data_IF_640303437827
#
_entry.id   IF_640303437827
#
_cell.length_a   1.000
_cell.length_b   1.000
_cell.length_c   1.000
_cell.angle_alpha   90.00
_cell.angle_beta   90.00
_cell.angle_gamma   90.00
#
_symmetry.space_group_name_H-M   'P 1'
#
loop_
_entity.id
_entity.type
_entity.pdbx_description
1 polymer ?
#
# COMPACT_ATOMS: atom_id res chain seq x y z
N UNK A 1 18.12 -12.88 9.12
CA UNK A 1 17.83 -10.73 8.39
C UNK A 1 16.23 -11.02 7.99
N UNK A 2 15.09 -10.35 8.42
CA UNK A 2 13.89 -10.68 6.94
C UNK A 2 14.79 -10.26 6.19
N UNK A 3 14.06 -10.66 4.76
CA UNK A 3 14.33 -10.34 3.19
C UNK A 3 13.96 -9.61 2.47
N UNK A 4 14.00 -9.23 1.55
CA UNK A 4 13.67 -7.62 0.86
C UNK A 4 11.93 -7.87 0.68
N UNK A 5 11.73 -8.67 0.49
CA UNK A 5 10.30 -9.03 0.40
C UNK A 5 9.28 -8.19 1.24
N UNK A 6 9.47 -8.64 2.91
CA UNK A 6 9.31 -8.02 4.29
C UNK A 6 8.91 -6.76 4.00
N UNK A 7 9.54 -5.95 2.96
CA UNK A 7 9.03 -4.49 2.53
C UNK A 7 7.56 -4.42 2.30
N UNK A 8 6.97 -5.65 2.02
CA UNK A 8 5.59 -5.23 1.55
C UNK A 8 4.46 -5.08 2.82
N UNK A 9 4.98 -5.61 4.01
CA UNK A 9 4.52 -4.95 5.37
C UNK A 9 4.35 -3.56 5.73
N UNK A 10 5.55 -2.61 4.99
CA UNK A 10 4.96 -1.40 5.17
C UNK A 10 4.04 -0.90 4.35
N UNK A 11 3.97 -1.23 2.67
CA UNK A 11 2.96 -1.04 2.31
C UNK A 11 1.82 -1.17 2.71
N UNK A 12 1.64 -2.06 2.85
CA UNK A 12 0.09 -2.77 3.48
C UNK A 12 -0.34 -2.24 4.36
N UNK A 13 0.19 -1.78 5.91
CA UNK A 13 0.47 -1.25 6.56
C UNK A 13 -0.39 0.04 6.75
N UNK A 14 0.44 0.98 5.55
CA UNK A 14 0.00 2.09 4.81
C UNK A 14 -1.69 1.97 3.92
N UNK A 15 -1.42 0.93 3.28
CA UNK A 15 -2.46 0.80 2.87
C UNK A 15 -3.88 0.30 3.74
N UNK A 16 -3.95 -0.17 4.60
CA UNK A 16 -4.56 -0.40 5.73
C UNK A 16 -5.41 0.58 6.29
N UNK A 17 -4.31 1.63 6.74
CA UNK A 17 -4.35 2.64 7.43
C UNK A 17 -5.02 4.18 6.50
N UNK A 18 -4.93 3.90 5.42
CA UNK A 18 -5.52 4.54 4.26
C UNK A 18 -6.58 4.18 3.70
N UNK A 19 -6.84 3.42 3.57
CA UNK A 19 -8.36 2.43 3.17
C UNK A 19 -9.46 2.99 4.34
N UNK A 20 -8.89 2.65 6.08
CA UNK A 20 -9.81 2.79 7.15
C UNK A 20 -10.31 4.34 7.30
N UNK A 21 -9.17 5.47 6.93
CA UNK A 21 -9.47 6.66 6.67
C UNK A 21 -9.63 6.78 5.58
N UNK A 22 -10.38 6.42 4.46
CA UNK A 22 -11.13 6.40 3.49
C UNK A 22 -12.89 6.32 3.73
N UNK A 23 -12.54 5.14 4.87
CA UNK A 23 -14.01 4.57 4.73
C UNK A 23 -14.44 5.49 6.44
N UNK A 24 -13.72 6.19 7.25
CA UNK A 24 -14.06 6.89 8.20
C UNK A 24 -14.64 8.39 7.31
N UNK A 25 -13.98 9.08 6.96
CA UNK A 25 -14.57 10.20 5.36
C UNK A 25 -16.17 10.10 4.72
N UNK A 26 -15.80 8.88 4.43
CA UNK A 26 -16.89 8.17 3.33
C UNK A 26 -18.05 8.49 4.27
N UNK A 27 -17.84 8.34 5.93
CA UNK A 27 -19.23 7.84 6.75
C UNK A 27 -19.32 9.08 7.40
N UNK A 28 -18.38 10.29 7.27
CA UNK A 28 -17.99 11.52 7.78
C UNK A 28 -19.06 12.42 7.03
N UNK A 29 -18.84 12.28 5.16
CA UNK A 29 -19.70 12.79 4.52
C UNK A 29 -21.15 12.54 4.35
N UNK A 30 -21.39 10.96 4.58
CA UNK A 30 -22.78 10.85 4.96
C UNK A 30 -23.49 11.58 5.85
N UNK A 31 -22.77 11.76 7.19
CA UNK A 31 -23.30 13.24 8.01
C UNK A 31 -23.28 14.36 7.37
N UNK A 32 -23.04 14.79 6.84
CA UNK A 32 -22.45 16.18 6.29
C UNK A 32 -21.66 16.67 7.41
N UNK A 33 -20.60 16.06 7.80
CA UNK A 33 -19.63 16.47 8.39
C UNK A 33 -18.23 16.74 7.75
N UNK A 34 -18.58 16.18 6.52
CA UNK A 34 -17.27 16.50 5.50
C UNK A 34 -17.74 17.00 4.18
N UNK A 35 -17.23 17.03 3.13
CA UNK A 35 -17.83 17.34 2.10
C UNK A 35 -17.35 16.63 0.74
N UNK A 36 -17.95 16.12 -0.18
CA UNK A 36 -17.58 14.84 -0.87
C UNK A 36 -16.56 14.87 -2.13
N UNK A 37 -15.77 16.09 -2.13
CA UNK A 37 -14.74 16.18 -3.15
C UNK A 37 -13.55 15.80 -2.30
N UNK A 38 -13.57 16.06 -1.04
CA UNK A 38 -12.51 15.87 0.20
C UNK A 38 -12.67 13.80 -0.15
N UNK A 39 -13.67 13.50 -0.29
CA UNK A 39 -14.03 12.39 -0.18
C UNK A 39 -13.58 11.29 -1.38
N UNK A 40 -13.96 11.87 -2.58
CA UNK A 40 -13.20 11.79 -4.21
C UNK A 40 -12.12 11.90 -4.18
N UNK A 41 -11.17 13.16 -3.32
CA UNK A 41 -9.72 13.46 -3.69
C UNK A 41 -9.14 12.17 -2.99
N UNK A 42 -9.40 11.75 -1.87
CA UNK A 42 -8.99 10.65 -1.08
C UNK A 42 -9.20 9.62 -1.78
N UNK A 43 -10.38 9.10 -2.12
CA UNK A 43 -10.64 7.53 -2.70
C UNK A 43 -9.45 7.52 -3.82
N UNK A 44 -9.41 8.48 -5.13
CA UNK A 44 -8.58 8.77 -5.98
C UNK A 44 -7.13 7.88 -5.71
N UNK A 45 -6.38 8.87 -4.66
CA UNK A 45 -5.19 8.43 -3.69
C UNK A 45 -5.30 7.06 -3.49
N UNK A 46 -6.60 6.74 -2.44
CA UNK A 46 -6.14 5.45 -1.93
C UNK A 46 -6.28 3.92 -2.82
N UNK A 47 -7.26 4.32 -3.64
CA UNK A 47 -7.31 3.01 -4.74
C UNK A 47 -6.06 3.33 -5.85
N UNK A 48 -5.59 4.40 -6.30
CA UNK A 48 -4.49 4.34 -6.97
C UNK A 48 -2.92 3.60 -6.49
N UNK A 49 -3.36 4.06 -5.07
CA UNK A 49 -2.39 3.17 -4.40
C UNK A 49 -2.27 1.52 -4.29
N UNK A 50 -3.70 1.24 -4.08
CA UNK A 50 -3.68 0.10 -3.93
C UNK A 50 -4.02 -0.90 -5.64
N UNK A 51 -4.07 -0.26 -6.17
CA UNK A 51 -3.87 -0.53 -7.76
C UNK A 51 -2.54 -0.53 -7.62
N UNK A 52 -1.61 -0.06 -8.00
CA UNK A 52 -0.34 -0.51 -8.22
C UNK A 52 0.49 -1.42 -6.64
N UNK A 53 -0.14 -1.47 -5.89
CA UNK A 53 0.30 -2.55 -5.00
C UNK A 53 0.14 -4.07 -5.28
N UNK A 54 -0.81 -4.06 -6.02
CA UNK A 54 -1.48 -5.39 -6.45
C UNK A 54 -1.13 -5.67 -8.03
N UNK A 55 -0.69 -4.57 -8.75
CA UNK A 55 -0.08 -4.45 -10.14
C UNK A 55 1.01 -5.05 -10.14
N UNK A 56 1.90 -4.74 -9.02
CA UNK A 56 3.42 -5.20 -8.75
C UNK A 56 3.16 -6.46 -8.19
N UNK A 57 2.96 -7.02 -7.74
CA UNK A 57 2.58 -8.37 -7.55
C UNK A 57 2.37 -9.20 -8.49
N UNK A 58 0.81 -9.00 -9.28
CA UNK A 58 0.66 -9.48 -10.15
C UNK A 58 1.79 -10.09 -11.41
N UNK A 59 2.32 -8.49 -11.63
CA UNK A 59 3.71 -8.36 -12.56
C UNK A 59 4.89 -9.38 -12.02
N UNK A 60 5.52 -9.49 -10.93
CA UNK A 60 6.77 -9.83 -10.65
C UNK A 60 6.21 -10.84 -9.62
N UNK A 61 5.29 -11.17 -8.17
CA UNK A 61 5.81 -11.77 -7.00
C UNK A 61 5.11 -13.19 -7.42
N UNK A 62 3.99 -13.01 -7.89
CA UNK A 62 3.12 -14.16 -8.01
C UNK A 62 3.75 -14.78 -9.25
N UNK A 63 4.04 -14.31 -10.51
CA UNK A 63 5.11 -15.22 -11.72
C UNK A 63 5.98 -15.54 -10.88
N UNK A 64 7.26 -15.04 -10.08
CA UNK A 64 8.23 -15.90 -9.26
C UNK A 64 7.56 -16.87 -8.89
N UNK A 65 6.83 -16.76 -7.86
CA UNK A 65 6.35 -18.15 -6.92
C UNK A 65 5.70 -19.07 -7.99
N UNK A 66 4.98 -18.97 -8.66
CA UNK A 66 4.32 -19.78 -9.71
C UNK A 66 5.31 -20.56 -10.43
N UNK A 67 6.24 -19.46 -10.65
CA UNK A 67 7.62 -20.60 -11.50
C UNK A 67 8.29 -21.66 -11.31
N UNK A 68 8.40 -21.42 -9.93
CA UNK A 68 9.23 -22.41 -8.88
C UNK A 68 8.20 -23.31 -8.14
N UNK A 69 6.99 -23.00 -7.96
CA UNK A 69 6.01 -23.62 -6.49
C UNK A 69 4.70 -23.32 -7.48
N UNK A 70 4.26 -24.21 -8.83
CA UNK A 70 2.69 -24.11 -9.04
C UNK A 70 1.48 -24.24 -8.34
N UNK A 71 0.83 -23.29 -8.58
CA UNK A 71 -0.58 -23.44 -7.75
C UNK A 71 -0.31 -22.33 -6.23
N UNK A 72 0.62 -22.44 -5.94
CA UNK A 72 1.03 -21.10 -4.65
C UNK A 72 -0.24 -19.97 -4.92
N UNK A 73 0.46 -19.32 -5.70
CA UNK A 73 -0.71 -17.78 -5.74
C UNK A 73 -1.21 -17.90 -6.39
N UNK A 74 -2.14 -18.70 -6.65
CA UNK A 74 -3.91 -18.92 -7.35
C UNK A 74 -4.70 -18.18 -6.92
N UNK A 75 -4.37 -18.82 -5.45
CA UNK A 75 -5.32 -17.83 -4.57
C UNK A 75 -5.49 -16.30 -4.61
N UNK A 76 -4.29 -16.32 -4.17
CA UNK A 76 -4.13 -14.57 -4.00
C UNK A 76 -4.53 -13.34 -4.96
N UNK A 77 -4.63 -13.91 -6.58
CA UNK A 77 -5.01 -13.10 -7.82
C UNK A 77 -6.70 -12.82 -7.45
N UNK A 78 -7.29 -14.26 -7.35
CA UNK A 78 -9.24 -13.94 -6.79
C UNK A 78 -9.16 -12.72 -5.86
N UNK A 79 -8.55 -12.79 -4.96
CA UNK A 79 -8.81 -11.50 -3.92
C UNK A 79 -8.11 -9.93 -4.76
N UNK A 80 -7.48 -9.41 -5.90
CA UNK A 80 -7.21 -8.36 -6.14
C UNK A 80 -8.49 -7.85 -7.31
N UNK A 81 -9.00 -9.11 -7.84
CA UNK A 81 -10.00 -9.09 -8.86
C UNK A 81 -11.51 -8.34 -7.74
N UNK A 82 -11.42 -9.37 -6.88
CA UNK A 82 -12.68 -8.41 -5.85
C UNK A 82 -12.83 -7.27 -5.31
N UNK A 83 -11.48 -6.73 -4.95
CA UNK A 83 -11.21 -5.41 -4.19
C UNK A 83 -11.06 -4.65 -5.75
N UNK A 84 -11.07 -5.05 -6.48
CA UNK A 84 -11.47 -3.87 -7.97
C UNK A 84 -12.74 -3.70 -8.63
N UNK A 85 -13.60 -5.08 -8.18
CA UNK A 85 -14.65 -5.21 -8.52
C UNK A 85 -15.81 -3.72 -7.11
N UNK A 86 -15.08 -4.01 -6.21
CA UNK A 86 -15.40 -2.81 -5.04
C UNK A 86 -15.44 -1.51 -5.51
N UNK A 87 -13.64 -1.07 -5.83
CA UNK A 87 -13.60 0.03 -6.66
C UNK A 87 -14.32 0.93 -7.79
N UNK A 88 -14.55 0.03 -8.56
CA UNK A 88 -15.17 -0.23 -9.58
C UNK A 88 -16.85 0.37 -9.32
N UNK A 89 -17.38 -0.22 -8.35
CA UNK A 89 -18.77 -0.16 -8.05
C UNK A 89 -18.51 1.44 -7.06
N UNK A 90 -17.74 1.55 -6.50
CA UNK A 90 -17.57 2.58 -5.60
C UNK A 90 -17.05 4.16 -6.46
N UNK A 91 -16.75 3.68 -7.73
CA UNK A 91 -16.22 4.92 -8.64
C UNK A 91 -17.48 5.57 -9.31
N UNK A 92 -17.91 4.43 -9.93
CA UNK A 92 -19.14 4.77 -10.51
C UNK A 92 -20.41 5.56 -9.83
N UNK A 93 -20.91 5.57 -8.15
CA UNK A 93 -21.46 5.90 -7.42
C UNK A 93 -20.79 7.76 -7.12
N UNK A 94 -19.52 7.76 -6.74
CA UNK A 94 -19.13 8.76 -6.65
C UNK A 94 -18.72 9.75 -7.53
N UNK A 95 -18.79 9.14 -9.04
CA UNK A 95 -19.17 9.91 -10.19
C UNK A 95 -20.30 10.36 -10.56
N UNK A 96 -21.38 9.73 -10.35
CA UNK A 96 -23.11 9.77 -10.48
C UNK A 96 -23.58 11.26 -10.25
N UNK A 97 -24.29 12.12 -10.69
CA UNK A 97 -24.72 13.06 -10.59
C UNK A 97 -25.35 12.55 -9.46
N UNK A 98 -25.94 11.39 -8.69
CA UNK A 98 -26.66 11.76 -7.37
C UNK A 98 -25.75 11.24 -6.83
N UNK A 99 -24.14 11.39 -6.84
CA UNK A 99 -23.44 10.79 -5.86
C UNK A 99 -24.09 11.08 -4.38
N UNK A 100 -24.31 12.28 -3.95
CA UNK A 100 -24.96 12.72 -2.97
C UNK A 100 -25.90 12.10 -1.99
N UNK A 101 -26.62 11.33 -3.17
CA UNK A 101 -28.02 11.01 -2.60
C UNK A 101 -27.32 9.55 -2.37
N UNK A 102 -26.30 8.84 -2.59
CA UNK A 102 -25.19 7.55 -2.50
C UNK A 102 -24.30 7.60 -1.32
N UNK A 103 -24.38 8.81 -0.11
CA UNK A 103 -22.95 8.95 0.28
C UNK A 103 -22.93 7.43 1.51
N UNK A 104 -24.47 6.95 2.14
CA UNK A 104 -24.56 5.84 2.77
C UNK A 104 -23.90 4.51 2.31
N UNK A 105 -24.50 4.70 0.41
CA UNK A 105 -24.04 2.92 -0.09
C UNK A 105 -22.34 2.91 -0.41
N UNK A 106 -21.80 4.43 -0.53
CA UNK A 106 -20.76 4.37 -0.76
C UNK A 106 -19.54 4.39 0.77
N UNK A 107 -20.08 4.96 1.79
CA UNK A 107 -19.74 4.57 3.37
C UNK A 107 -19.33 3.23 3.59
N UNK A 108 -20.41 2.44 2.97
CA UNK A 108 -20.52 1.17 2.80
C UNK A 108 -19.74 0.47 2.44
N UNK A 109 -19.90 0.59 1.17
CA UNK A 109 -18.70 0.03 0.14
C UNK A 109 -17.15 0.21 0.30
N UNK A 110 -17.02 1.49 0.96
CA UNK A 110 -15.38 1.63 1.75
C UNK A 110 -14.99 0.93 3.02
N UNK A 111 -16.35 0.27 3.89
CA UNK A 111 -16.14 -0.77 4.81
C UNK A 111 -15.79 -1.73 4.24
N UNK A 112 -16.31 -2.17 3.25
CA UNK A 112 -16.32 -3.36 2.23
C UNK A 112 -14.79 -3.47 2.26
N UNK A 113 -14.21 -3.06 1.84
CA UNK A 113 -13.13 -2.43 0.66
C UNK A 113 -12.00 -2.69 1.69
N UNK A 114 -12.27 -1.68 2.91
CA UNK A 114 -10.93 -2.24 3.72
C UNK A 114 -11.08 -3.33 4.58
N UNK A 115 -11.99 -3.77 4.79
CA UNK A 115 -12.15 -4.91 5.64
C UNK A 115 -11.75 -5.90 4.33
N UNK A 116 -12.22 -5.65 3.30
CA UNK A 116 -11.64 -7.40 2.38
C UNK A 116 -10.23 -7.23 2.26
N UNK A 117 -9.44 -6.00 1.75
CA UNK A 117 -8.12 -5.55 1.54
C UNK A 117 -6.84 -6.05 2.54
N UNK A 118 -7.76 -5.74 4.01
CA UNK A 118 -7.03 -6.03 4.79
C UNK A 118 -7.19 -7.24 5.27
N UNK A 119 -7.97 -8.38 5.01
CA UNK A 119 -7.94 -9.78 5.07
C UNK A 119 -6.90 -10.38 3.98
N UNK A 120 -7.16 -9.71 2.85
CA UNK A 120 -6.05 -10.02 1.33
C UNK A 120 -4.92 -9.82 2.11
N UNK A 121 -4.27 -8.79 2.57
CA UNK A 121 -2.97 -8.34 3.27
C UNK A 121 -2.35 -9.48 4.35
N UNK A 122 -3.49 -9.48 5.09
CA UNK A 122 -3.20 -10.39 6.14
C UNK A 122 -3.04 -12.20 5.92
N UNK A 123 -3.46 -12.63 4.70
CA UNK A 123 -3.36 -13.78 4.00
C UNK A 123 -2.04 -13.58 3.33
N UNK A 124 -1.39 -12.72 2.19
CA UNK A 124 -0.30 -12.73 1.94
C UNK A 124 1.10 -12.90 3.55
N UNK A 125 0.41 -11.83 4.20
CA UNK A 125 1.60 -12.05 5.04
C UNK A 125 1.72 -12.49 5.82
N UNK A 126 0.84 -13.53 6.55
CA UNK A 126 1.21 -15.06 6.90
C UNK A 126 1.44 -15.95 6.18
N UNK A 127 0.96 -16.24 4.85
CA UNK A 127 1.06 -17.61 4.27
C UNK A 127 2.19 -17.54 3.05
N UNK A 128 2.33 -16.12 1.87
CA UNK A 128 2.78 -15.98 1.05
C UNK A 128 4.55 -15.27 1.25
N UNK A 129 4.44 -14.11 2.54
CA UNK A 129 5.98 -13.47 2.51
C UNK A 129 6.72 -14.70 3.33
N UNK A 130 6.20 -15.34 4.58
CA UNK A 130 7.22 -16.32 4.97
C UNK A 130 7.62 -17.65 3.86
N UNK A 131 6.39 -17.84 3.44
CA UNK A 131 6.93 -18.89 2.11
C UNK A 131 8.45 -18.81 1.55
N UNK A 132 7.80 -17.15 0.64
CA UNK A 132 9.21 -16.93 -0.10
C UNK A 132 10.34 -16.74 0.65
N UNK A 133 10.52 -16.54 1.76
CA UNK A 133 11.41 -15.92 3.03
C UNK A 133 12.19 -17.40 3.01
N UNK A 134 11.35 -18.78 3.00
CA UNK A 134 11.85 -20.03 3.36
C UNK A 134 12.51 -20.35 1.91
N UNK A 135 11.96 -20.47 0.83
CA UNK A 135 12.05 -20.84 -0.92
C UNK A 135 12.95 -19.82 -1.59
N UNK A 136 13.23 -18.36 -1.57
CA UNK A 136 13.81 -17.95 -1.85
C UNK A 136 15.23 -17.33 -1.33
N UNK A 137 15.83 -17.03 -2.25
CA UNK A 137 17.28 -16.70 -1.88
C UNK A 137 16.97 -14.76 -1.73
N UNK A 138 17.70 -14.32 -1.21
CA UNK A 138 18.21 -12.60 -0.82
C UNK A 138 18.08 -11.95 -2.21
N UNK A 139 18.82 -12.80 -3.21
CA UNK A 139 18.75 -12.04 -4.68
C UNK A 139 18.29 -12.21 -5.34
N UNK A 140 17.26 -13.23 -5.10
CA UNK A 140 15.70 -13.61 -5.96
C UNK A 140 14.99 -12.66 -5.58
N UNK A 141 14.81 -12.70 -3.96
CA UNK A 141 13.67 -11.74 -3.86
C UNK A 141 14.04 -10.23 -3.53
N UNK A 142 15.27 -10.04 -3.72
CA UNK A 142 15.72 -8.31 -4.53
C UNK A 142 15.37 -8.36 -5.84
N UNK A 143 15.27 -9.08 -6.98
CA UNK A 143 14.48 -9.55 -8.04
C UNK A 143 13.56 -9.06 -8.21
N UNK A 144 12.57 -9.65 -7.55
CA UNK A 144 11.13 -9.76 -7.19
C UNK A 144 10.86 -8.78 -6.79
N UNK A 145 11.13 -7.97 -5.83
CA UNK A 145 11.12 -6.32 -5.41
C UNK A 145 11.32 -5.61 -6.22
N UNK A 146 12.34 -5.46 -7.31
CA UNK A 146 12.69 -4.66 -8.50
C UNK A 146 11.75 -4.79 -8.94
N UNK A 147 11.32 -6.05 -9.53
CA UNK A 147 10.25 -6.28 -10.80
C UNK A 147 9.00 -5.53 -10.53
N UNK A 148 8.92 -5.84 -9.28
CA UNK A 148 7.09 -5.02 -8.42
C UNK A 148 7.19 -3.42 -9.07
N UNK A 149 8.49 -2.99 -8.67
CA UNK A 149 8.43 -1.93 -9.02
C UNK A 149 8.50 -1.28 -10.31
N UNK A 150 8.99 -2.27 -11.15
CA UNK A 150 8.99 -1.78 -12.53
C UNK A 150 7.35 -1.27 -13.28
N UNK A 151 6.26 -1.83 -12.08
CA UNK A 151 4.95 -1.33 -12.86
C UNK A 151 4.43 -0.56 -12.08
N UNK A 152 5.23 0.61 -11.11
CA UNK A 152 4.85 1.68 -10.56
C UNK A 152 5.33 3.19 -11.63
N UNK A 153 4.46 3.90 -11.82
CA UNK A 153 4.88 5.19 -12.13
C UNK A 153 5.62 5.57 -11.70
N UNK A 154 7.00 6.37 -12.42
CA UNK A 154 7.99 7.12 -11.55
C UNK A 154 7.22 8.39 -10.24
N UNK A 155 6.48 8.62 -10.53
CA UNK A 155 5.40 9.85 -10.12
C UNK A 155 4.77 9.13 -8.69
N UNK A 156 4.44 8.02 -8.60
CA UNK A 156 4.09 7.09 -7.30
C UNK A 156 5.20 6.84 -6.16
N UNK A 157 6.18 6.55 -6.89
CA UNK A 157 7.83 6.24 -6.23
C UNK A 157 8.18 7.58 -5.34
N UNK A 158 7.57 8.71 -6.29
CA UNK A 158 8.76 9.96 -5.34
C UNK A 158 7.11 10.13 -4.17
N UNK A 159 6.17 9.82 -4.28
CA UNK A 159 4.49 10.70 -3.31
C UNK A 159 4.49 9.22 -2.33
N UNK A 160 4.76 8.10 -2.87
CA UNK A 160 3.99 6.97 -2.19
C UNK A 160 5.40 6.63 -0.78
N UNK A 161 6.44 6.52 -1.14
CA UNK A 161 7.68 6.63 -0.10
C UNK A 161 7.41 7.78 1.50
N UNK A 162 6.93 8.60 0.78
CA UNK A 162 6.47 9.89 2.33
C UNK A 162 5.49 9.53 2.84
N UNK A 163 4.00 9.00 1.39
CA UNK A 163 3.37 8.91 2.40
C UNK A 163 2.72 7.33 3.04
N UNK A 164 3.91 6.18 2.89
CA UNK A 164 4.01 5.13 3.87
C UNK A 164 4.52 5.31 4.86
N UNK A 165 4.97 6.33 5.04
CA UNK A 165 5.68 7.02 6.50
C UNK A 165 4.88 7.79 7.34
N UNK A 166 4.07 8.32 6.91
CA UNK A 166 2.29 9.30 7.51
C UNK A 166 2.05 8.35 8.21
N UNK A 167 1.88 7.07 7.79
CA UNK A 167 0.40 5.93 8.01
C UNK A 167 1.53 4.62 9.04
N UNK A 168 3.04 4.75 9.24
CA UNK A 168 3.73 4.04 10.09
C UNK A 168 3.98 4.55 11.47
N UNK A 169 3.80 3.84 12.53
CA UNK A 169 4.51 4.16 13.57
C UNK A 169 6.07 4.33 13.83
N UNK A 170 6.49 4.53 14.83
CA UNK A 170 7.98 4.83 14.97
C UNK A 170 8.80 3.77 14.94
N UNK A 171 8.31 2.50 14.63
CA UNK A 171 9.23 1.52 14.98
C UNK A 171 9.44 0.55 13.67
N UNK A 172 7.81 1.24 13.10
CA UNK A 172 7.98 0.51 11.58
C UNK A 172 8.87 1.74 10.47
N UNK A 173 8.57 3.09 11.14
CA UNK A 173 9.39 4.04 10.48
C UNK A 173 10.64 3.73 10.18
N UNK A 174 11.33 3.60 11.41
CA UNK A 174 12.64 3.10 11.82
C UNK A 174 12.96 1.87 10.98
N UNK A 175 12.37 0.45 11.31
CA UNK A 175 12.82 0.06 10.12
C UNK A 175 12.45 -0.03 8.80
N UNK A 176 11.56 0.32 8.17
CA UNK A 176 11.33 0.87 6.80
C UNK A 176 12.73 1.69 6.20
N UNK A 177 13.27 2.72 6.79
CA UNK A 177 14.12 3.40 6.68
C UNK A 177 15.29 2.70 6.67
N UNK A 178 15.66 1.83 7.55
CA UNK A 178 16.52 1.22 7.49
C UNK A 178 16.70 -0.05 6.63
N UNK A 179 15.66 -0.18 5.96
CA UNK A 179 15.63 -1.47 4.89
C UNK A 179 16.11 -0.54 3.67
N UNK A 180 15.34 0.58 3.54
CA UNK A 180 15.20 1.48 2.48
C UNK A 180 17.03 2.16 2.37
N UNK A 181 18.03 2.24 3.37
CA UNK A 181 19.03 2.49 3.29
C UNK A 181 19.83 1.14 2.78
N UNK A 182 19.90 -0.11 3.13
CA UNK A 182 20.30 -0.90 2.64
C UNK A 182 19.92 -1.33 0.84
N UNK A 183 18.59 -0.95 0.57
CA UNK A 183 18.35 -1.37 -0.59
C UNK A 183 18.57 -0.09 -1.98
N UNK A 184 18.73 1.15 -1.26
CA UNK A 184 18.79 2.35 -2.08
C UNK A 184 20.30 3.17 -2.33
N UNK A 185 20.60 3.36 -3.46
CA UNK A 185 21.96 4.14 -3.96
C UNK A 185 21.69 4.93 -2.80
N UNK A 186 23.44 5.52 -2.33
CA UNK A 186 22.90 6.82 -1.68
C UNK A 186 22.25 8.19 -2.14
N UNK A 187 22.42 8.36 -2.91
CA UNK A 187 21.61 10.15 -3.67
C UNK A 187 19.84 9.85 -3.84
N UNK A 188 19.50 9.07 -4.21
CA UNK A 188 18.10 8.35 -4.37
C UNK A 188 17.14 8.23 -2.68
N UNK A 189 18.32 7.67 -2.11
CA UNK A 189 17.63 7.35 -0.37
C UNK A 189 17.84 8.39 0.23
N UNK A 190 19.19 9.51 0.00
CA UNK A 190 18.70 10.92 0.89
C UNK A 190 17.56 11.68 -0.08
N UNK A 191 17.52 11.73 -1.60
CA UNK A 191 16.29 12.32 -1.58
C UNK A 191 15.28 11.98 -0.90
N UNK A 192 14.87 10.93 -0.99
CA UNK A 192 13.57 10.27 -0.18
C UNK A 192 13.42 10.36 0.83
N UNK A 193 14.36 10.43 1.88
CA UNK A 193 14.94 10.90 3.06
C UNK A 193 14.39 12.50 3.60
N UNK A 194 14.68 13.62 2.65
CA UNK A 194 14.31 14.79 2.87
C UNK A 194 13.23 15.01 2.45
N UNK A 195 12.50 14.29 1.41
CA UNK A 195 10.53 14.20 1.40
C UNK A 195 10.25 13.58 2.76
N UNK A 196 10.61 12.76 3.31
CA UNK A 196 9.94 12.27 4.51
C UNK A 196 10.20 12.82 5.58
N UNK A 197 11.39 13.50 6.05
CA UNK A 197 11.77 14.87 6.71
C UNK A 197 10.23 16.21 6.72
N UNK A 198 10.16 16.31 5.60
CA UNK A 198 9.49 17.67 5.16
C UNK A 198 7.99 16.76 5.41
N UNK A 199 7.50 15.33 5.05
CA UNK A 199 6.11 14.77 6.12
C UNK A 199 6.11 14.98 6.99
N UNK A 200 6.72 14.45 8.10
CA UNK A 200 6.77 14.19 8.99
C UNK A 200 6.75 15.34 10.25
N UNK A 201 7.93 16.03 9.58
CA UNK A 201 8.05 17.30 10.73
C UNK A 201 9.52 16.62 11.09
N UNK A 202 9.68 17.63 12.19
CA UNK A 202 10.95 17.47 13.14
C UNK A 202 11.12 16.31 13.90
N UNK A 203 9.91 16.77 14.87
CA UNK A 203 9.63 15.63 16.19
C UNK A 203 9.35 14.30 15.63
N UNK A 204 8.89 14.10 14.62
CA UNK A 204 8.44 12.54 14.31
C UNK A 204 10.03 11.91 13.47
N UNK A 205 10.96 12.90 12.80
CA UNK A 205 11.86 12.73 12.13
C UNK A 205 12.73 12.31 12.53
N UNK A 206 12.72 13.05 13.97
CA UNK A 206 13.97 13.02 14.79
C UNK A 206 14.99 11.32 15.34
N UNK A 207 13.70 10.51 15.40
CA UNK A 207 14.27 9.14 15.95
C UNK A 207 14.48 8.56 14.33
N UNK A 208 13.86 8.33 13.42
CA UNK A 208 14.41 8.17 12.22
C UNK A 208 15.55 8.30 12.12
N UNK A 209 15.92 9.72 11.82
CA UNK A 209 17.35 10.59 11.29
C UNK A 209 18.37 9.64 12.76
N UNK A 210 18.50 9.72 13.67
CA UNK A 210 19.32 8.96 14.22
C UNK A 210 19.28 7.67 14.12
N UNK A 211 18.25 6.96 14.35
CA UNK A 211 18.64 5.49 13.75
C UNK A 211 19.61 5.12 12.37
N UNK A 212 19.54 6.16 11.58
CA UNK A 212 19.85 5.79 10.02
C UNK A 212 21.36 7.16 9.46
N UNK A 213 21.51 7.19 10.90
CA UNK A 213 22.82 8.05 10.85
C UNK A 213 24.00 6.83 10.40
#
# INVERSE_FOLDING_TARGET
MPGPLRSLVFVHTALRNELNDLANLAHAAAKGENNIETLKERFDWATYALHYHAAGEDAALFPAVEAKHPGVAMTFDDDHQTDDALVEEMKQLLEADNAQDNLGRIARLADQLADRASLHMDKEERLLVPFVEEHFSMEEQGAILGGMMQAFPPEFMLKGVPWIFSHLDENLRISYATALKGAMPAEPFAMHMSNVEKQLGPNEWAPIAAAIA
#
